data_IF_614419243879
#
_entry.id   IF_614419243879
#
_cell.length_a   1.000
_cell.length_b   1.000
_cell.length_c   1.000
_cell.angle_alpha   90.00
_cell.angle_beta   90.00
_cell.angle_gamma   90.00
#
_symmetry.space_group_name_H-M   'P 1'
#
loop_
_entity.id
_entity.type
_entity.pdbx_description
1 polymer ?
#
# COMPACT_ATOMS: atom_id res chain seq x y z
N UNK A 1 21.73 22.02 16.04
CA UNK A 1 21.53 21.12 16.31
C UNK A 1 20.35 20.55 16.54
N UNK A 2 19.87 20.28 15.32
CA UNK A 2 17.97 19.96 14.93
C UNK A 2 18.40 18.54 14.75
N UNK A 3 19.18 17.64 14.77
CA UNK A 3 18.85 16.28 14.18
C UNK A 3 18.89 15.00 15.22
N UNK A 4 18.41 15.38 16.22
CA UNK A 4 17.67 14.28 17.46
C UNK A 4 17.37 13.61 17.27
N UNK A 5 16.32 12.99 18.49
CA UNK A 5 15.09 11.87 18.27
C UNK A 5 13.92 12.59 17.43
N UNK A 6 13.91 13.71 17.12
CA UNK A 6 12.78 14.20 16.81
C UNK A 6 13.41 14.09 14.69
N UNK A 7 14.49 14.44 14.39
CA UNK A 7 14.70 13.57 12.85
C UNK A 7 14.74 12.46 12.53
N UNK A 8 14.88 11.63 14.13
CA UNK A 8 14.55 9.52 13.43
C UNK A 8 13.22 9.58 13.41
N UNK A 9 12.57 10.55 14.06
CA UNK A 9 11.04 10.31 14.02
C UNK A 9 10.26 11.11 12.61
N UNK A 10 10.68 11.93 12.18
CA UNK A 10 10.44 12.64 10.74
C UNK A 10 11.08 11.76 9.60
N UNK A 11 12.16 11.00 9.71
CA UNK A 11 12.62 10.32 8.47
C UNK A 11 11.91 8.88 8.12
N UNK A 12 11.33 8.39 9.91
CA UNK A 12 10.63 7.40 9.91
C UNK A 12 9.07 7.63 9.24
N UNK A 13 8.52 8.79 9.77
CA UNK A 13 7.22 9.03 9.00
C UNK A 13 7.69 9.13 7.61
N UNK A 14 8.63 10.10 7.22
CA UNK A 14 8.70 10.04 5.66
C UNK A 14 8.90 8.40 4.80
N UNK A 15 9.57 7.54 5.98
CA UNK A 15 10.00 6.12 5.20
C UNK A 15 8.64 5.44 5.19
N UNK A 16 7.66 5.42 6.29
CA UNK A 16 6.14 4.89 6.56
C UNK A 16 5.25 5.04 5.41
N UNK A 17 5.41 6.22 5.37
CA UNK A 17 4.05 7.37 4.39
C UNK A 17 4.60 6.93 3.39
N UNK A 18 5.78 7.39 3.13
CA UNK A 18 6.26 6.85 1.01
C UNK A 18 6.00 5.82 1.06
N UNK A 19 6.11 3.84 2.08
CA UNK A 19 5.86 2.79 1.81
C UNK A 19 4.22 2.98 1.73
N UNK A 20 3.27 2.97 2.24
CA UNK A 20 2.19 3.24 2.37
C UNK A 20 1.71 3.31 1.33
N UNK A 21 1.75 4.70 0.74
CA UNK A 21 1.60 5.24 -0.52
C UNK A 21 1.97 4.59 -1.84
N UNK A 22 3.53 4.43 -1.78
CA UNK A 22 3.51 3.15 -2.91
C UNK A 22 2.75 2.07 -3.11
N UNK A 23 2.59 1.10 -2.04
CA UNK A 23 2.04 -0.02 -1.72
C UNK A 23 0.23 0.46 -2.95
N UNK A 24 -0.10 1.85 -2.35
CA UNK A 24 -1.83 1.19 -2.61
C UNK A 24 -1.71 2.09 -3.95
N UNK A 25 -1.17 2.81 -4.39
CA UNK A 25 -0.32 3.21 -5.53
C UNK A 25 -0.09 2.12 -6.55
N UNK A 26 0.43 0.97 -6.49
CA UNK A 26 0.77 -0.19 -7.05
C UNK A 26 -0.14 -1.01 -7.32
N UNK A 27 -0.23 -1.16 -5.92
CA UNK A 27 -2.40 -2.07 -5.79
C UNK A 27 -3.16 -1.78 -7.23
N UNK A 28 -3.57 -0.32 -7.07
CA UNK A 28 -4.51 0.17 -7.45
C UNK A 28 -4.40 0.21 -9.18
N UNK A 29 -2.78 -0.13 -9.08
CA UNK A 29 -2.77 0.10 -10.98
C UNK A 29 -2.67 -1.03 -10.87
N UNK A 30 -2.90 -2.22 -10.71
CA UNK A 30 -2.55 -3.86 -11.36
C UNK A 30 -3.55 -3.80 -12.31
N UNK A 31 -4.50 -3.40 -12.37
CA UNK A 31 -6.09 -3.74 -13.19
C UNK A 31 -5.81 -3.22 -14.48
N UNK A 32 -4.87 -1.67 -14.28
CA UNK A 32 -4.45 -0.79 -15.57
C UNK A 32 -3.51 -1.71 -16.48
N UNK A 33 -2.88 -2.25 -15.64
CA UNK A 33 -1.40 -3.08 -16.14
C UNK A 33 -1.90 -4.45 -17.18
N UNK A 34 -3.50 -4.74 -16.84
CA UNK A 34 -3.91 -6.17 -17.67
C UNK A 34 -2.73 -7.40 -17.46
N UNK A 35 -2.50 -7.81 -18.19
CA UNK A 35 -1.04 -9.22 -18.03
C UNK A 35 -0.31 -9.20 -17.69
N UNK A 36 -0.08 -7.24 -17.15
CA UNK A 36 1.25 -7.15 -16.42
C UNK A 36 1.60 -7.09 -14.95
N UNK A 37 -0.13 -6.68 -14.74
CA UNK A 37 -0.17 -6.24 -13.49
C UNK A 37 0.54 -7.19 -12.27
N UNK A 38 0.62 -8.26 -12.60
CA UNK A 38 1.18 -9.68 -11.34
C UNK A 38 2.93 -9.35 -11.15
N UNK A 39 3.83 -8.85 -12.27
CA UNK A 39 4.81 -8.55 -12.31
C UNK A 39 5.13 -7.78 -11.50
N UNK A 40 4.12 -6.85 -10.54
CA UNK A 40 4.71 -5.67 -9.91
C UNK A 40 4.75 -6.17 -8.22
N UNK A 41 4.27 -7.81 -7.98
CA UNK A 41 4.28 -8.67 -6.86
C UNK A 41 5.36 -9.47 -7.04
N UNK A 42 5.87 -9.13 -5.31
CA UNK A 42 7.08 -10.19 -5.49
C UNK A 42 6.77 -12.12 -5.34
N UNK A 43 7.73 -12.37 -6.34
CA UNK A 43 7.56 -14.04 -6.85
C UNK A 43 7.16 -14.81 -4.99
N UNK A 44 8.17 -14.40 -4.13
CA UNK A 44 8.01 -15.63 -3.10
C UNK A 44 6.73 -14.91 -2.24
N UNK A 45 5.93 -13.69 -2.53
CA UNK A 45 4.85 -13.99 -1.93
C UNK A 45 4.11 -14.64 -2.51
N UNK A 46 3.93 -14.64 -4.44
CA UNK A 46 3.06 -15.12 -4.79
C UNK A 46 3.06 -16.22 -4.69
N UNK A 47 4.20 -17.50 -4.62
CA UNK A 47 4.23 -18.73 -4.12
C UNK A 47 3.74 -19.39 -3.26
N UNK A 48 3.66 -18.39 -1.69
CA UNK A 48 2.84 -18.36 -0.60
C UNK A 48 1.42 -18.68 -0.85
N UNK A 49 0.90 -18.37 -2.05
CA UNK A 49 -0.80 -18.29 -2.48
C UNK A 49 -0.84 -19.61 -3.26
N UNK A 50 0.04 -20.12 -3.94
CA UNK A 50 0.22 -20.85 -5.02
C UNK A 50 0.07 -20.14 -6.14
N UNK A 51 0.65 -18.83 -6.35
CA UNK A 51 0.22 -18.23 -7.62
C UNK A 51 1.59 -18.30 -8.37
N UNK A 52 1.60 -17.16 -9.33
CA UNK A 52 2.31 -16.99 -10.14
C UNK A 52 1.91 -15.73 -10.76
N UNK A 53 2.50 -14.44 -11.61
CA UNK A 53 1.86 -13.10 -12.00
C UNK A 53 1.33 -13.48 -13.08
N UNK A 54 1.36 -14.44 -14.01
CA UNK A 54 0.32 -14.81 -14.69
C UNK A 54 -1.53 -14.83 -14.04
N UNK A 55 -1.11 -15.38 -13.60
CA UNK A 55 -2.75 -15.38 -12.86
C UNK A 55 -3.15 -14.22 -12.45
N UNK A 56 -2.85 -12.99 -12.63
CA UNK A 56 -3.11 -11.87 -12.29
C UNK A 56 -4.44 -11.48 -13.42
N UNK A 57 -5.31 -12.56 -13.36
CA UNK A 57 -6.55 -12.16 -14.39
C UNK A 57 -7.73 -12.88 -13.45
N UNK A 58 -9.02 -12.20 -14.45
CA UNK A 58 -10.23 -12.41 -13.71
C UNK A 58 -11.09 -13.71 -13.53
N UNK A 59 -10.49 -14.42 -14.11
CA UNK A 59 -10.29 -16.12 -13.31
C UNK A 59 -9.70 -16.58 -12.36
N UNK A 60 -8.51 -15.80 -11.97
CA UNK A 60 -7.99 -16.40 -10.81
C UNK A 60 -8.64 -15.76 -9.31
N UNK A 61 -9.81 -14.31 -9.59
CA UNK A 61 -9.79 -13.46 -8.89
C UNK A 61 -9.72 -13.51 -7.26
N UNK A 62 -10.55 -14.86 -6.76
CA UNK A 62 -9.94 -14.85 -5.46
C UNK A 62 -8.64 -15.17 -4.70
N UNK A 63 -7.87 -15.58 -5.47
CA UNK A 63 -6.42 -16.02 -4.89
C UNK A 63 -5.52 -14.61 -5.22
N UNK A 64 -5.88 -14.28 -6.21
CA UNK A 64 -5.36 -12.54 -7.35
C UNK A 64 -5.83 -11.59 -5.85
N UNK A 65 -7.18 -11.20 -5.30
CA UNK A 65 -7.62 -10.41 -3.97
C UNK A 65 -6.52 -11.20 -2.70
N UNK A 66 -6.99 -12.15 -2.43
CA UNK A 66 -6.07 -12.43 -1.29
C UNK A 66 -4.55 -11.74 -0.92
N UNK A 67 -3.73 -11.95 -2.39
CA UNK A 67 -2.75 -11.31 -2.63
C UNK A 67 -2.93 -9.71 -2.39
N UNK A 68 -3.74 -9.08 -2.87
CA UNK A 68 -3.72 -7.76 -2.86
C UNK A 68 -4.11 -7.44 -1.27
N UNK A 69 -5.12 -8.39 -0.31
CA UNK A 69 -5.18 -7.68 0.37
C UNK A 69 -3.92 -8.14 1.67
N UNK A 70 -3.43 -9.22 1.39
CA UNK A 70 -1.77 -8.76 2.46
C UNK A 70 -0.99 -7.91 2.31
N UNK A 71 -1.39 -7.22 1.20
CA UNK A 71 -0.38 -6.30 0.20
C UNK A 71 -0.77 -5.04 1.27
N UNK A 72 -2.12 -5.44 1.29
CA UNK A 72 -2.99 -4.15 1.69
C UNK A 72 -2.53 -3.69 3.40
N UNK A 73 -2.60 -4.58 3.39
CA UNK A 73 -2.40 -4.67 5.24
C UNK A 73 -1.29 -4.15 5.57
N UNK A 74 -0.61 -4.65 4.76
CA UNK A 74 0.92 -4.33 5.22
C UNK A 74 1.22 -2.76 4.75
N UNK A 75 0.06 -2.06 3.83
CA UNK A 75 0.17 -0.89 3.36
C UNK A 75 -0.50 0.00 4.70
N UNK A 76 -1.52 -0.55 4.90
CA UNK A 76 -1.93 -0.52 6.22
C UNK A 76 -1.51 -0.17 7.52
N UNK A 77 -0.52 -1.10 7.84
CA UNK A 77 0.54 -1.04 9.15
C UNK A 77 1.66 -0.12 8.62
N UNK A 78 2.37 0.23 7.42
CA UNK A 78 2.89 1.44 7.37
C UNK A 78 2.22 2.82 7.68
N UNK A 79 0.95 2.65 7.44
CA UNK A 79 0.52 3.97 7.53
C UNK A 79 0.29 4.27 8.79
N UNK A 80 -0.43 3.34 9.91
CA UNK A 80 -0.64 3.20 11.03
C UNK A 80 0.55 3.54 11.99
N UNK A 81 1.73 2.91 11.72
CA UNK A 81 3.21 3.63 11.68
C UNK A 81 3.62 4.81 11.82
N UNK A 82 3.45 5.37 10.90
CA UNK A 82 3.47 7.29 10.34
C UNK A 82 2.63 7.81 11.51
N UNK A 83 1.74 6.93 11.67
CA UNK A 83 0.15 8.09 12.56
C UNK A 83 0.74 8.16 13.71
N UNK A 84 1.71 6.97 14.63
CA UNK A 84 1.70 6.86 15.76
C UNK A 84 3.01 7.85 16.32
N UNK A 85 3.57 8.74 14.85
CA UNK A 85 4.52 9.83 15.26
C UNK A 85 4.06 10.75 15.56
N UNK A 86 2.78 11.39 15.29
CA UNK A 86 2.13 12.65 15.01
C UNK A 86 2.07 13.42 15.66
N UNK A 87 2.30 13.28 17.03
CA UNK A 87 2.46 13.94 18.23
C UNK A 87 3.96 14.14 18.88
N UNK A 88 4.89 13.58 18.38
CA UNK A 88 5.91 13.56 18.38
C UNK A 88 7.24 14.23 17.37
N UNK A 89 6.56 14.59 15.79
CA UNK A 89 7.33 15.39 15.22
C UNK A 89 7.24 16.55 14.85
N UNK A 90 8.00 17.50 14.44
CA UNK A 90 8.01 19.15 14.52
C UNK A 90 6.88 19.28 13.58
N UNK A 91 6.34 20.12 13.95
CA UNK A 91 4.89 20.89 13.16
C UNK A 91 5.29 21.07 11.43
N UNK A 92 6.60 21.19 10.92
CA UNK A 92 6.89 21.39 9.60
C UNK A 92 7.15 19.83 9.08
N UNK A 93 7.00 18.56 9.99
CA UNK A 93 6.71 17.26 9.49
C UNK A 93 5.68 17.46 9.00
N UNK A 94 4.56 17.83 9.47
CA UNK A 94 3.15 17.93 9.28
C UNK A 94 2.34 17.58 8.04
N UNK A 95 3.14 18.05 6.48
CA UNK A 95 3.32 18.04 5.31
C UNK A 95 3.42 16.42 5.09
N UNK A 96 3.75 15.54 5.58
CA UNK A 96 3.79 14.02 5.46
C UNK A 96 2.50 13.25 5.75
N UNK A 97 1.79 13.72 6.40
CA UNK A 97 0.76 13.53 6.68
C UNK A 97 -0.66 13.73 5.45
N UNK A 98 -0.67 14.69 4.68
CA UNK A 98 -1.13 14.87 4.13
C UNK A 98 -1.23 13.74 2.81
N UNK A 99 -0.24 13.48 2.54
CA UNK A 99 -0.66 11.73 1.88
C UNK A 99 -1.41 10.81 2.58
N UNK A 100 -1.87 10.46 3.72
CA UNK A 100 -2.89 10.02 4.64
C UNK A 100 -3.74 9.63 3.99
N UNK A 101 -4.44 10.92 3.32
CA UNK A 101 -5.62 10.73 2.68
C UNK A 101 -5.80 10.07 1.52
N UNK A 102 -4.70 9.60 0.49
CA UNK A 102 -4.80 9.16 -0.67
C UNK A 102 -4.38 7.64 -0.21
N UNK A 103 -3.40 7.32 0.89
CA UNK A 103 -3.26 5.76 1.15
C UNK A 103 -4.86 5.50 1.72
N UNK A 104 -5.69 6.35 2.40
CA UNK A 104 -6.82 6.09 3.35
C UNK A 104 -8.19 5.07 2.23
N UNK A 105 -7.64 6.90 1.16
CA UNK A 105 -8.87 6.23 0.15
C UNK A 105 -8.93 4.97 -0.55
N UNK A 106 -7.25 5.07 -1.31
CA UNK A 106 -6.78 3.83 -1.42
C UNK A 106 -6.88 2.61 -0.85
N UNK A 107 -6.44 2.37 0.42
CA UNK A 107 -7.08 1.13 1.06
C UNK A 107 -8.62 0.70 1.37
N UNK A 108 -9.62 2.24 1.35
CA UNK A 108 -11.12 1.81 0.97
C UNK A 108 -11.67 1.20 0.07
N UNK A 109 -11.44 1.58 -1.03
CA UNK A 109 -11.38 1.23 -2.44
C UNK A 109 -11.36 0.30 -2.76
N UNK A 110 -9.91 -0.46 -2.29
CA UNK A 110 -9.52 -1.96 -2.34
C UNK A 110 -10.51 -3.10 -1.36
N UNK A 111 -10.92 -2.66 -0.09
CA UNK A 111 -12.04 -3.42 1.00
C UNK A 111 -12.92 -3.42 0.12
N UNK A 112 -13.71 -2.16 -0.15
CA UNK A 112 -15.34 -1.79 -0.64
C UNK A 112 -15.19 -3.04 -2.02
N UNK A 113 -14.21 -3.23 -2.82
CA UNK A 113 -13.89 -4.16 -3.59
C UNK A 113 -13.74 -5.69 -3.37
N UNK A 114 -13.55 -5.98 -2.33
CA UNK A 114 -13.17 -7.40 -1.46
C UNK A 114 -12.10 -7.88 -2.16
N UNK A 115 -10.99 -6.60 -2.78
CA UNK A 115 -9.78 -6.59 -2.94
C UNK A 115 -9.60 -7.11 -4.84
N UNK A 116 -10.30 -7.11 -5.19
CA UNK A 116 -10.46 -7.32 -6.51
C UNK A 116 -10.01 -6.34 -7.21
N UNK A 117 -8.45 -6.42 -7.68
CA UNK A 117 -8.13 -5.54 -8.49
C UNK A 117 -8.15 -5.41 -10.05
N UNK A 118 -9.46 -5.58 -10.44
CA UNK A 118 -9.92 -5.83 -11.35
C UNK A 118 -11.17 -4.72 -11.50
N UNK A 119 -11.72 -4.57 -10.27
CA UNK A 119 -13.08 -3.48 -10.30
C UNK A 119 -12.80 -2.23 -11.00
N UNK A 120 -13.19 -1.43 -11.79
CA UNK A 120 -13.20 -0.43 -11.68
C UNK A 120 -12.90 0.52 -11.09
N UNK A 121 -13.53 0.45 -9.75
CA UNK A 121 -13.58 1.55 -8.65
C UNK A 121 -12.75 1.45 -7.96
N UNK A 122 -11.89 0.35 -7.58
CA UNK A 122 -10.30 0.33 -7.37
C UNK A 122 -9.65 1.26 -8.25
N UNK A 123 -9.40 1.31 -9.63
CA UNK A 123 -8.78 2.70 -10.33
C UNK A 123 -9.14 4.15 -10.06
#
# INVERSE_FOLDING_TARGET
MVHGIQGIHTDHVANHMGNAVGFVNALRSIGLYGYNGGHVIPKELLSRYELSADHFRPEHVYGVSSVIQHIAEHAKAHLQRARSFKEVVPREATGAFLFSAIVDHGLRALSDCSYNPFDPRVQ
#
